data_IF_458987006089
#
_entry.id   IF_458987006089
#
_cell.length_a   1.000
_cell.length_b   1.000
_cell.length_c   1.000
_cell.angle_alpha   90.00
_cell.angle_beta   90.00
_cell.angle_gamma   90.00
#
_symmetry.space_group_name_H-M   'P 1'
#
loop_
_entity.id
_entity.type
_entity.pdbx_description
1 polymer ?
#
# COMPACT_ATOMS: atom_id res chain seq x y z
N UNK A 1 -14.79 1.31 -14.99
CA UNK A 1 -14.18 2.14 -14.38
C UNK A 1 -14.17 3.59 -14.31
N UNK A 2 -14.65 4.31 -13.43
CA UNK A 2 -14.99 5.59 -13.47
C UNK A 2 -14.36 6.72 -14.35
N UNK A 3 -14.08 7.29 -15.27
CA UNK A 3 -13.91 8.25 -15.99
C UNK A 3 -13.44 9.86 -15.03
N UNK A 4 -13.81 9.47 -14.51
CA UNK A 4 -14.20 11.23 -13.31
C UNK A 4 -14.10 10.78 -12.03
N UNK A 5 -13.39 11.49 -11.09
CA UNK A 5 -13.99 10.92 -10.04
C UNK A 5 -14.14 12.27 -8.76
N UNK A 6 -14.61 12.50 -8.05
CA UNK A 6 -15.49 13.72 -7.33
C UNK A 6 -14.80 13.56 -5.66
N UNK A 7 -13.54 13.93 -5.20
CA UNK A 7 -13.63 13.99 -3.71
C UNK A 7 -14.42 15.26 -3.08
N UNK A 8 -15.13 14.68 -1.96
CA UNK A 8 -16.26 15.62 -0.96
C UNK A 8 -15.34 15.84 -0.19
N UNK A 9 -14.45 16.91 0.20
CA UNK A 9 -13.32 17.00 1.54
C UNK A 9 -14.72 17.49 2.41
N UNK A 10 -15.07 16.99 3.59
CA UNK A 10 -15.53 17.97 4.59
C UNK A 10 -14.53 18.52 5.63
N UNK A 11 -14.91 19.39 6.42
CA UNK A 11 -14.60 20.50 7.55
C UNK A 11 -15.44 20.33 8.99
N UNK A 12 -14.77 20.85 9.88
CA UNK A 12 -15.61 21.28 11.07
C UNK A 12 -16.42 19.80 11.50
N UNK A 13 -17.65 19.89 11.82
CA UNK A 13 -18.24 18.35 12.32
C UNK A 13 -18.73 17.71 11.51
N UNK A 14 -18.51 17.63 9.73
CA UNK A 14 -19.03 16.94 8.75
C UNK A 14 -19.38 17.42 7.70
N UNK A 15 -20.12 16.33 6.78
CA UNK A 15 -21.17 16.76 6.04
C UNK A 15 -22.69 16.67 6.36
N UNK A 16 -23.28 17.48 5.84
CA UNK A 16 -24.98 17.42 5.79
C UNK A 16 -25.45 15.69 5.32
N UNK A 17 -25.99 15.40 6.43
CA UNK A 17 -26.55 14.04 6.29
C UNK A 17 -27.01 13.46 4.62
N UNK A 18 -28.13 14.51 4.62
CA UNK A 18 -28.86 14.10 3.04
C UNK A 18 -27.80 14.40 1.80
N UNK A 19 -26.94 15.36 2.17
CA UNK A 19 -26.25 14.97 0.83
C UNK A 19 -25.44 13.79 0.71
N UNK A 20 -24.70 13.33 1.88
CA UNK A 20 -24.21 11.99 2.13
C UNK A 20 -25.26 10.61 1.71
N UNK A 21 -26.14 10.36 2.10
CA UNK A 21 -27.37 9.81 1.86
C UNK A 21 -27.70 10.15 0.09
N UNK A 22 -27.85 10.91 -0.53
CA UNK A 22 -28.53 11.27 -1.58
C UNK A 22 -27.85 11.54 -2.73
N UNK A 23 -26.25 12.22 -2.66
CA UNK A 23 -25.54 12.49 -3.75
C UNK A 23 -24.26 11.71 -3.41
N UNK A 24 -23.72 11.22 -2.55
CA UNK A 24 -22.49 10.38 -2.62
C UNK A 24 -22.48 9.04 -2.90
N UNK A 25 -21.93 8.23 -3.81
CA UNK A 25 -21.81 7.03 -4.46
C UNK A 25 -21.44 6.27 -3.19
N UNK A 26 -19.79 6.61 -3.15
CA UNK A 26 -19.04 6.04 -1.55
C UNK A 26 -18.73 6.79 -0.61
N UNK A 27 -18.84 6.38 0.36
CA UNK A 27 -17.93 6.84 1.68
C UNK A 27 -16.64 5.44 2.04
N UNK A 28 -15.60 6.49 1.99
CA UNK A 28 -15.00 5.83 2.21
C UNK A 28 -13.90 6.77 3.92
N UNK A 29 -13.29 5.47 4.54
CA UNK A 29 -12.54 5.91 5.80
C UNK A 29 -11.26 5.31 5.66
N UNK A 30 -9.98 6.46 6.07
CA UNK A 30 -8.72 5.99 5.90
C UNK A 30 -8.14 5.23 7.54
N UNK A 31 -8.87 5.19 8.35
CA UNK A 31 -8.92 4.74 9.45
C UNK A 31 -9.66 5.18 10.83
N UNK A 32 -9.28 4.98 11.88
CA UNK A 32 -9.97 5.10 13.36
C UNK A 32 -9.27 6.00 14.21
N UNK A 33 -9.20 7.72 13.30
CA UNK A 33 -8.99 8.44 13.54
C UNK A 33 -9.48 9.63 13.11
N UNK A 34 -9.51 10.96 14.05
CA UNK A 34 -10.40 12.29 13.59
C UNK A 34 -9.27 13.08 13.01
N UNK A 35 -9.31 13.86 11.83
CA UNK A 35 -8.50 14.77 10.93
C UNK A 35 -9.49 16.19 11.28
N UNK A 36 -8.52 17.61 11.09
CA UNK A 36 -9.31 18.69 10.79
C UNK A 36 -9.70 18.78 9.55
N UNK A 37 -10.43 18.59 8.70
CA UNK A 37 -10.28 18.23 7.18
C UNK A 37 -10.36 16.79 6.40
N UNK A 38 -11.22 16.63 5.22
CA UNK A 38 -10.89 15.34 4.47
C UNK A 38 -10.03 15.91 3.17
N UNK A 39 -9.09 16.82 3.25
CA UNK A 39 -7.85 16.91 2.29
C UNK A 39 -6.82 16.14 2.04
N UNK A 40 -6.60 15.86 3.57
CA UNK A 40 -5.13 14.45 3.67
C UNK A 40 -5.57 13.56 3.55
N UNK A 41 -6.90 13.15 3.96
CA UNK A 41 -7.56 11.42 3.27
C UNK A 41 -7.78 11.36 1.59
N UNK A 42 -8.28 12.36 1.04
CA UNK A 42 -8.66 12.43 0.12
C UNK A 42 -7.06 12.62 -0.96
N UNK A 43 -5.67 13.20 -0.51
CA UNK A 43 -4.71 13.02 -0.79
C UNK A 43 -3.83 11.76 -0.71
N UNK A 44 -4.34 10.69 0.79
CA UNK A 44 -4.29 9.30 0.44
C UNK A 44 -4.89 8.91 -0.75
N UNK A 45 -5.85 8.96 -0.45
CA UNK A 45 -6.49 8.24 -1.58
C UNK A 45 -6.19 8.36 -3.31
N UNK A 46 -6.09 9.58 -4.04
CA UNK A 46 -5.74 10.00 -4.73
C UNK A 46 -3.93 9.21 -5.00
N UNK A 47 -3.23 9.34 -4.60
CA UNK A 47 -2.21 8.96 -4.43
C UNK A 47 -1.86 7.43 -4.52
N UNK A 48 -2.71 6.27 -3.48
CA UNK A 48 -2.74 4.91 -3.69
C UNK A 48 -3.94 4.54 -5.26
N UNK A 49 -4.47 5.39 -6.07
CA UNK A 49 -5.13 4.91 -7.13
C UNK A 49 -4.13 5.35 -8.23
N UNK A 50 -3.87 6.38 -8.15
CA UNK A 50 -2.91 7.21 -9.39
C UNK A 50 -1.46 6.03 -9.63
N UNK A 51 -1.07 6.21 -8.55
CA UNK A 51 0.20 5.09 -8.79
C UNK A 51 -0.06 3.78 -9.32
N UNK A 52 -1.54 3.24 -9.81
CA UNK A 52 -1.75 1.77 -10.84
C UNK A 52 -2.12 2.51 -11.52
N UNK A 53 -2.10 3.36 -11.92
CA UNK A 53 -2.01 4.01 -13.88
C UNK A 53 -1.06 3.64 -14.24
N UNK A 54 -1.15 2.73 -15.75
CA UNK A 54 -0.18 2.56 -16.75
C UNK A 54 0.93 3.61 -16.38
N UNK A 55 1.73 3.71 -16.85
CA UNK A 55 2.93 4.72 -17.21
C UNK A 55 2.96 6.18 -15.86
N UNK A 56 2.37 6.38 -14.94
CA UNK A 56 2.58 6.61 -13.54
C UNK A 56 3.70 6.67 -13.19
N UNK A 57 3.87 5.27 -12.30
CA UNK A 57 5.39 5.21 -12.19
C UNK A 57 6.27 4.84 -13.05
N UNK A 58 7.80 5.30 -12.81
CA UNK A 58 8.73 5.42 -14.15
C UNK A 58 9.33 3.51 -14.21
N UNK A 59 8.75 2.67 -12.79
CA UNK A 59 9.03 1.29 -13.28
C UNK A 59 7.55 0.61 -13.00
N UNK A 60 6.77 0.07 -13.89
CA UNK A 60 5.33 -0.58 -13.87
C UNK A 60 5.90 -1.77 -13.26
N UNK A 61 7.25 -2.43 -13.02
CA UNK A 61 7.22 -4.07 -12.35
C UNK A 61 6.97 -3.59 -10.73
N UNK A 62 7.20 -2.06 -10.46
CA UNK A 62 7.25 -1.70 -9.15
C UNK A 62 6.05 -1.80 -7.72
N UNK A 63 4.83 -1.87 -9.14
CA UNK A 63 3.34 -1.80 -8.67
C UNK A 63 3.20 -2.64 -8.86
N UNK A 64 3.52 -4.06 -9.58
CA UNK A 64 3.26 -5.77 -9.45
C UNK A 64 3.48 -6.18 -8.23
N UNK A 65 4.86 -5.65 -7.62
CA UNK A 65 5.21 -6.68 -6.29
C UNK A 65 4.97 -5.65 -5.31
N UNK A 66 4.25 -4.76 -5.15
CA UNK A 66 3.69 -3.64 -3.79
C UNK A 66 3.05 -4.92 -2.95
N UNK A 67 2.90 -4.42 -1.81
CA UNK A 67 1.96 -5.02 -0.96
C UNK A 67 0.74 -5.20 -1.59
N UNK A 68 -0.66 -6.49 -1.13
CA UNK A 68 -1.73 -6.67 -1.56
C UNK A 68 -1.95 -6.59 -2.58
N UNK A 69 -0.98 -6.96 -3.49
CA UNK A 69 -1.07 -7.13 -5.17
C UNK A 69 -1.53 -8.70 -5.02
N UNK A 70 -1.24 -9.98 -4.51
CA UNK A 70 -1.62 -10.88 -4.08
C UNK A 70 -2.44 -11.51 -2.92
N UNK A 71 -2.76 -10.53 -1.95
CA UNK A 71 -3.46 -10.85 -0.84
C UNK A 71 -2.54 -10.94 0.07
N UNK A 72 -0.81 -10.21 -0.10
CA UNK A 72 -0.02 -10.74 0.95
C UNK A 72 1.09 -9.05 1.21
N UNK A 73 1.25 -8.96 2.03
CA UNK A 73 2.59 -7.90 2.16
C UNK A 73 3.34 -8.50 1.99
N UNK A 74 4.14 -7.30 1.41
CA UNK A 74 5.57 -7.63 0.01
C UNK A 74 6.29 -7.99 1.19
N UNK A 75 7.51 -9.01 0.70
CA UNK A 75 8.97 -9.19 1.49
C UNK A 75 9.55 -8.00 2.04
N UNK A 76 10.32 -8.37 3.22
CA UNK A 76 11.04 -7.33 4.07
C UNK A 76 12.35 -6.54 2.67
N UNK A 77 12.55 -5.48 2.91
CA UNK A 77 13.87 -4.64 1.76
C UNK A 77 14.81 -4.80 2.78
N UNK A 78 15.68 -5.18 2.10
CA UNK A 78 17.68 -4.62 2.70
C UNK A 78 18.09 -3.69 1.61
N UNK A 79 18.56 -2.52 2.55
CA UNK A 79 19.68 -1.44 2.05
C UNK A 79 21.14 -1.90 1.83
N UNK A 80 22.18 -1.33 1.42
CA UNK A 80 23.31 -1.03 1.68
C UNK A 80 23.53 0.14 3.11
N UNK A 81 24.36 -0.69 3.59
CA UNK A 81 25.69 -1.34 3.38
C UNK A 81 25.36 -3.01 3.85
N UNK A 82 25.96 -4.07 2.93
CA UNK A 82 25.47 -5.35 3.98
C UNK A 82 25.63 -5.79 5.30
N UNK A 83 26.77 -5.09 5.68
CA UNK A 83 26.57 -5.10 7.22
C UNK A 83 26.69 -3.21 8.17
N UNK A 84 25.32 -3.60 8.86
CA UNK A 84 25.44 -2.24 9.08
C UNK A 84 25.76 -2.41 10.88
N UNK A 85 27.06 -1.99 11.73
CA UNK A 85 26.96 -2.21 13.31
C UNK A 85 26.59 -3.78 13.67
N UNK A 86 27.10 -5.26 12.96
CA UNK A 86 26.80 -6.28 13.35
C UNK A 86 25.27 -6.71 12.48
N UNK A 87 24.47 -5.77 12.14
CA UNK A 87 22.94 -6.40 11.14
C UNK A 87 23.57 -6.53 10.21
N UNK A 88 23.33 -8.13 9.97
CA UNK A 88 23.56 -8.78 8.00
C UNK A 88 22.78 -8.36 7.39
N UNK A 89 22.85 -8.18 6.09
CA UNK A 89 21.85 -8.96 4.97
C UNK A 89 21.23 -10.21 5.01
N UNK A 90 21.04 -10.84 4.65
CA UNK A 90 20.57 -12.28 4.82
C UNK A 90 21.68 -12.71 3.85
N UNK A 91 22.35 -13.75 3.37
CA UNK A 91 23.43 -13.95 2.57
C UNK A 91 22.73 -14.55 1.18
N UNK A 92 21.19 -15.27 1.10
CA UNK A 92 20.61 -15.45 0.14
C UNK A 92 20.77 -14.03 -0.91
N UNK A 93 19.94 -12.93 -0.17
CA UNK A 93 19.87 -11.94 -1.02
C UNK A 93 21.04 -11.81 -2.33
N UNK A 94 22.39 -11.86 -1.50
CA UNK A 94 23.68 -11.73 -2.22
C UNK A 94 24.19 -12.49 -3.00
N UNK A 95 23.19 -13.59 -2.89
CA UNK A 95 24.19 -14.90 -3.41
C UNK A 95 24.17 -14.86 -4.93
N UNK A 96 23.61 -14.16 -5.68
CA UNK A 96 23.73 -13.79 -7.24
C UNK A 96 22.55 -15.23 -7.86
N UNK A 97 21.61 -16.29 -6.79
CA UNK A 97 20.87 -17.10 -7.50
C UNK A 97 19.51 -16.53 -7.17
N UNK A 98 19.10 -16.06 -8.65
CA UNK A 98 17.84 -15.71 -8.57
C UNK A 98 16.50 -16.50 -8.29
N UNK A 99 16.51 -17.79 -8.41
CA UNK A 99 15.76 -18.35 -8.26
C UNK A 99 15.73 -19.12 -6.71
N UNK A 100 16.32 -19.29 -5.91
CA UNK A 100 16.83 -19.09 -4.37
C UNK A 100 16.54 -17.78 -3.74
N UNK A 101 16.07 -16.65 -4.21
CA UNK A 101 16.28 -15.50 -3.90
C UNK A 101 14.53 -15.18 -3.37
N UNK A 102 14.01 -15.75 -4.61
CA UNK A 102 12.58 -15.63 -4.98
C UNK A 102 11.65 -16.68 -3.96
N UNK A 103 12.51 -17.27 -4.23
CA UNK A 103 12.01 -19.05 -2.98
C UNK A 103 12.05 -18.25 -1.28
N UNK A 104 13.01 -17.11 -1.30
CA UNK A 104 13.11 -16.42 0.19
C UNK A 104 12.07 -15.71 0.28
N UNK A 105 12.00 -14.48 -0.52
CA UNK A 105 11.26 -14.07 -0.97
C UNK A 105 9.94 -14.18 -0.66
N UNK A 106 9.03 -15.14 -1.50
CA UNK A 106 7.57 -15.65 -1.15
C UNK A 106 7.56 -16.23 0.36
N UNK A 107 8.99 -16.73 0.76
CA UNK A 107 8.42 -17.24 2.32
C UNK A 107 8.72 -16.24 3.09
N UNK A 108 9.09 -15.14 3.03
CA UNK A 108 9.12 -13.79 3.75
C UNK A 108 8.08 -12.93 3.95
N UNK A 109 7.32 -12.88 2.36
CA UNK A 109 6.18 -12.64 2.27
C UNK A 109 5.02 -12.84 2.88
N UNK A 110 5.28 -14.15 2.59
CA UNK A 110 3.71 -15.11 3.45
C UNK A 110 4.02 -15.15 5.44
N UNK A 111 5.34 -15.15 5.85
CA UNK A 111 5.52 -15.40 7.05
C UNK A 111 5.14 -14.38 7.74
N UNK A 112 5.34 -13.20 6.91
CA UNK A 112 5.05 -11.37 7.64
C UNK A 112 3.51 -11.60 7.29
N UNK A 113 3.17 -11.69 6.60
CA UNK A 113 1.46 -11.75 5.98
C UNK A 113 1.03 -12.56 7.33
N UNK A 114 1.00 -13.35 7.61
CA UNK A 114 0.82 -14.41 8.80
C UNK A 114 0.77 -14.26 10.38
N UNK A 115 1.64 -12.80 10.43
CA UNK A 115 2.36 -12.63 11.21
C UNK A 115 1.21 -11.00 11.76
N UNK A 116 1.26 -10.40 10.30
CA UNK A 116 0.76 -8.80 10.75
C UNK A 116 -0.76 -9.10 10.06
N UNK A 117 -1.55 -9.62 9.44
CA UNK A 117 -2.29 -9.31 8.56
C UNK A 117 -2.75 -10.61 7.85
N UNK A 118 -3.24 -11.54 9.21
CA UNK A 118 -3.58 -12.92 8.84
C UNK A 118 -5.28 -13.02 7.87
N UNK A 119 -5.88 -11.77 8.01
CA UNK A 119 -7.34 -11.52 7.43
C UNK A 119 -7.10 -11.48 6.00
N UNK A 120 -5.52 -11.94 5.48
CA UNK A 120 -5.37 -11.91 4.04
C UNK A 120 -5.19 -12.67 3.71
N UNK A 121 -4.99 -14.16 4.32
CA UNK A 121 -4.70 -15.56 3.88
C UNK A 121 -6.01 -16.46 3.97
#
# INVERSE_FOLDING_TARGET
>A
LSENIILICGHYKGIDQRIRQHLVTHEISIGDYVLSGGELAAAVFCDSIIRLIPGVLGDESSALTDSFQDNRLSEPVYTRPENYKGLKVPKILISGNNKEIERWRDKKSFERTKKHRPDLL
#
